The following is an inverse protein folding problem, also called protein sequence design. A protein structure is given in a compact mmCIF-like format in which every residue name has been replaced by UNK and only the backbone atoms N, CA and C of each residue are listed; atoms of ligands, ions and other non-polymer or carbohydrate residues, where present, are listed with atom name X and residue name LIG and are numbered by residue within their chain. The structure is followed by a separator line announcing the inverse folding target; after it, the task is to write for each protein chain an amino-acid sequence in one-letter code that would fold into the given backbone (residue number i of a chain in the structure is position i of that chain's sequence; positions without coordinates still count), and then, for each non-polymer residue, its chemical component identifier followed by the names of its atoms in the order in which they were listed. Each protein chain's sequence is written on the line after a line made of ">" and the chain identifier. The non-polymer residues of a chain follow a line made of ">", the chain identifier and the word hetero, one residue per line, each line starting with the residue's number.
data_IF_263270961947
#
_entry.id   IF_263270961947
#
_cell.length_a   1.000
_cell.length_b   1.000
_cell.length_c   1.000
_cell.angle_alpha   90.00
_cell.angle_beta   90.00
_cell.angle_gamma   90.00
#
_symmetry.space_group_name_H-M   'P 1'
#
loop_
_entity.id
_entity.type
_entity.pdbx_description
1 polymer ?
#
# COMPACT_ATOMS: atom_id res chain seq x y z
N UNK A 1 -16.54 33.63 -38.34
CA UNK A 1 -15.57 33.24 -37.50
C UNK A 1 -15.44 31.60 -37.31
N UNK A 2 -14.76 31.21 -37.47
CA UNK A 2 -14.35 29.57 -37.30
C UNK A 2 -14.37 29.47 -35.79
N UNK A 3 -14.32 27.88 -35.86
CA UNK A 3 -14.67 27.07 -34.16
C UNK A 3 -13.15 26.66 -33.75
N UNK A 4 -13.40 26.33 -32.53
CA UNK A 4 -12.87 25.02 -32.23
C UNK A 4 -12.84 24.61 -31.16
N UNK A 5 -13.20 23.60 -30.43
CA UNK A 5 -13.26 22.60 -29.27
C UNK A 5 -12.47 22.62 -28.84
N UNK A 6 -12.38 22.52 -27.56
CA UNK A 6 -11.40 21.87 -26.36
C UNK A 6 -12.21 20.23 -25.44
N UNK A 7 -11.57 19.04 -26.60
CA UNK A 7 -11.86 17.47 -25.98
C UNK A 7 -10.27 17.57 -25.21
N UNK A 8 -10.48 17.54 -24.10
CA UNK A 8 -8.94 16.80 -23.63
C UNK A 8 -9.79 16.99 -21.81
N UNK A 9 -10.34 15.36 -21.67
CA UNK A 9 -10.68 15.38 -20.32
C UNK A 9 -11.14 13.70 -20.24
N UNK A 10 -11.21 12.73 -21.25
CA UNK A 10 -11.62 11.43 -21.91
C UNK A 10 -10.20 10.64 -20.57
N UNK A 11 -9.40 11.00 -21.06
CA UNK A 11 -7.84 10.49 -20.86
C UNK A 11 -7.90 9.68 -19.04
N UNK A 12 -8.09 11.43 -18.38
CA UNK A 12 -7.81 11.30 -17.02
C UNK A 12 -8.75 10.34 -16.10
N UNK A 13 -9.95 10.19 -17.04
CA UNK A 13 -10.48 9.12 -16.29
C UNK A 13 -10.64 7.13 -16.15
N UNK A 14 -10.09 7.24 -17.27
CA UNK A 14 -9.82 5.76 -17.50
C UNK A 14 -8.62 5.29 -16.75
N UNK A 15 -7.37 6.04 -16.55
CA UNK A 15 -6.39 5.86 -15.94
C UNK A 15 -6.71 5.10 -14.46
N UNK A 16 -7.07 6.43 -13.97
CA UNK A 16 -8.09 5.98 -12.35
C UNK A 16 -8.80 5.25 -12.08
N UNK A 17 -9.42 4.84 -12.71
CA UNK A 17 -10.63 3.33 -12.92
C UNK A 17 -9.47 1.96 -12.98
N UNK A 18 -8.28 2.15 -13.83
CA UNK A 18 -7.65 0.99 -13.81
C UNK A 18 -6.70 0.45 -12.85
N UNK A 19 -6.57 2.15 -11.95
CA UNK A 19 -5.82 2.06 -10.82
C UNK A 19 -6.68 1.90 -9.83
N UNK A 20 -7.46 1.91 -9.43
CA UNK A 20 -8.37 1.57 -8.51
C UNK A 20 -8.80 -0.11 -8.75
N UNK A 21 -8.79 -0.44 -9.74
CA UNK A 21 -8.92 -2.18 -9.87
C UNK A 21 -7.85 -2.92 -9.43
N UNK A 22 -6.17 -2.47 -10.09
CA UNK A 22 -5.40 -2.93 -9.91
C UNK A 22 -4.92 -3.03 -8.25
N UNK A 23 -5.18 -2.01 -7.43
CA UNK A 23 -4.98 -1.74 -6.04
C UNK A 23 -6.68 -2.94 -5.36
N UNK A 24 -7.70 -3.20 -5.52
CA UNK A 24 -8.46 -4.01 -5.54
C UNK A 24 -7.84 -5.46 -5.78
N UNK A 25 -7.57 -5.83 -6.56
CA UNK A 25 -6.80 -6.74 -7.29
C UNK A 25 -5.75 -7.51 -5.98
N UNK A 26 -5.12 -6.48 -5.23
CA UNK A 26 -4.13 -7.38 -4.50
C UNK A 26 -4.67 -7.33 -3.16
N UNK A 27 -6.06 -6.63 -2.61
CA UNK A 27 -6.45 -6.55 -1.45
C UNK A 27 -7.48 -8.14 -1.23
N UNK A 28 -7.76 -9.07 -2.63
CA UNK A 28 -8.61 -10.12 -2.22
C UNK A 28 -7.75 -11.31 -2.32
N UNK A 29 -7.87 -12.45 -1.35
CA UNK A 29 -7.45 -13.90 -1.44
C UNK A 29 -8.23 -14.88 -3.55
N UNK A 30 -6.97 -14.80 -3.98
CA UNK A 30 -7.41 -16.02 -5.36
C UNK A 30 -6.47 -17.17 -5.15
N UNK A 31 -6.85 -17.76 -6.04
CA UNK A 31 -5.91 -18.90 -5.91
C UNK A 31 -4.53 -19.40 -6.50
N UNK A 32 -4.36 -17.98 -7.74
CA UNK A 32 -3.52 -17.80 -8.47
C UNK A 32 -2.28 -17.37 -7.02
N UNK A 33 -2.56 -16.62 -6.39
CA UNK A 33 -2.34 -15.42 -5.25
C UNK A 33 -1.68 -15.83 -3.92
N UNK A 34 -0.79 -15.56 -3.67
CA UNK A 34 -0.14 -15.82 -2.09
C UNK A 34 -0.16 -14.53 -1.47
N UNK A 35 -0.35 -14.56 0.05
CA UNK A 35 -0.32 -13.92 1.01
C UNK A 35 1.22 -13.39 1.29
N UNK A 36 1.60 -11.92 0.89
CA UNK A 36 2.85 -11.15 1.62
C UNK A 36 2.47 -10.56 2.37
N UNK A 37 2.86 -10.94 3.61
CA UNK A 37 2.75 -9.76 4.73
C UNK A 37 4.06 -8.70 4.86
N UNK A 38 3.39 -7.48 4.75
CA UNK A 38 4.67 -6.25 5.60
C UNK A 38 4.38 -5.86 6.49
N UNK A 39 5.29 -5.63 7.07
CA UNK A 39 5.51 -4.71 8.31
C UNK A 39 6.81 -3.65 8.42
N UNK A 40 6.36 -2.64 9.10
CA UNK A 40 7.40 -1.38 9.18
C UNK A 40 7.10 -1.58 10.76
N UNK A 41 8.32 -1.07 11.40
CA UNK A 41 9.16 -0.99 12.56
C UNK A 41 9.18 0.11 12.54
N UNK A 42 9.59 0.54 13.71
CA UNK A 42 10.34 2.23 13.82
C UNK A 42 9.73 3.21 14.67
N UNK A 43 10.16 4.34 14.61
CA UNK A 43 9.12 5.62 15.33
C UNK A 43 8.04 5.92 14.63
N UNK A 44 6.80 6.15 15.45
CA UNK A 44 5.93 7.06 15.50
C UNK A 44 5.74 7.67 13.33
N UNK A 45 6.63 8.76 14.00
CA UNK A 45 7.17 9.43 12.29
C UNK A 45 7.75 8.79 11.42
N UNK A 46 8.21 7.91 11.59
CA UNK A 46 8.85 7.02 10.45
C UNK A 46 8.37 6.24 9.77
N UNK A 47 7.39 5.38 10.39
CA UNK A 47 6.58 4.73 10.21
C UNK A 47 5.75 5.17 9.10
N UNK A 48 4.93 6.34 9.80
CA UNK A 48 3.83 6.86 8.96
C UNK A 48 4.55 7.84 7.34
N UNK A 49 6.12 8.03 7.59
CA UNK A 49 6.27 8.56 6.45
C UNK A 49 6.84 7.91 5.28
N UNK A 50 7.29 6.06 5.55
CA UNK A 50 7.38 5.36 4.79
C UNK A 50 5.44 4.74 4.29
N UNK A 51 4.74 4.66 5.13
CA UNK A 51 3.10 4.53 5.02
C UNK A 51 2.79 5.44 3.78
N UNK A 52 2.84 6.86 3.76
CA UNK A 52 2.44 7.79 3.29
C UNK A 52 3.61 7.82 1.71
N UNK A 53 4.68 7.58 1.98
CA UNK A 53 5.45 7.16 0.57
C UNK A 53 5.05 6.22 -0.28
N UNK A 54 4.82 4.91 0.45
CA UNK A 54 4.31 4.11 -0.38
C UNK A 54 3.14 3.92 -0.93
N UNK A 55 2.03 4.93 -0.42
CA UNK A 55 0.80 5.45 -0.82
C UNK A 55 0.71 6.22 -2.52
N UNK A 56 1.92 7.22 -2.37
CA UNK A 56 2.26 7.69 -3.11
C UNK A 56 3.13 7.49 -4.52
N UNK A 57 3.77 6.12 -4.28
CA UNK A 57 4.06 5.12 -5.33
C UNK A 57 2.95 4.15 -5.43
N UNK A 58 1.96 4.33 -4.98
CA UNK A 58 0.91 3.42 -5.42
C UNK A 58 0.99 1.94 -4.85
N UNK A 59 1.71 2.17 -4.67
CA UNK A 59 1.78 0.47 -3.79
C UNK A 59 0.68 -0.08 -2.92
N UNK A 60 0.15 0.73 -1.72
CA UNK A 60 -1.08 0.49 -0.68
C UNK A 60 -1.27 1.70 -0.54
N UNK A 61 -2.74 1.65 -0.22
CA UNK A 61 -3.24 2.69 0.11
C UNK A 61 -3.40 2.79 1.84
N UNK A 62 -3.52 4.24 2.02
CA UNK A 62 -2.83 4.90 3.58
C UNK A 62 -4.15 3.50 4.42
N UNK A 63 -5.29 3.35 4.16
CA UNK A 63 -6.06 2.46 5.07
C UNK A 63 -6.09 0.99 4.77
N UNK A 64 -5.35 1.06 3.66
CA UNK A 64 -5.10 -0.89 3.77
C UNK A 64 -4.35 -1.36 5.08
N UNK A 65 -3.43 -0.51 5.53
CA UNK A 65 -2.53 -0.46 6.87
C UNK A 65 -3.32 -0.63 7.95
N UNK A 66 -3.19 -1.59 8.97
CA UNK A 66 -3.62 -1.19 10.17
C UNK A 66 -3.57 -0.16 10.99
N UNK A 67 -4.00 -0.14 11.75
CA UNK A 67 -3.68 0.95 12.92
C UNK A 67 -2.36 0.62 13.66
N UNK A 68 -1.67 1.82 14.08
CA UNK A 68 -0.53 1.81 14.82
C UNK A 68 -0.49 0.61 16.17
N UNK A 69 0.42 -0.57 16.05
CA UNK A 69 0.56 -1.62 16.91
C UNK A 69 1.84 -0.95 17.43
N UNK A 70 1.81 -1.09 19.03
CA UNK A 70 2.91 -1.49 19.78
C UNK A 70 4.21 -2.33 19.19
N UNK A 71 5.28 -1.90 18.86
CA UNK A 71 6.48 -2.49 18.27
C UNK A 71 6.62 -3.93 19.58
N UNK A 72 7.33 -5.07 18.78
CA UNK A 72 7.94 -6.50 19.61
C UNK A 72 8.64 -6.04 20.73
N UNK A 73 8.58 -6.44 21.86
CA UNK A 73 9.35 -6.46 22.93
C UNK A 73 10.61 -6.53 22.47
N UNK A 74 11.83 -6.02 23.33
CA UNK A 74 13.37 -6.10 23.37
C UNK A 74 13.74 -7.23 23.24
N UNK A 75 13.24 -8.66 23.49
CA UNK A 75 13.48 -10.44 23.39
C UNK A 75 13.47 -10.45 22.01
N UNK A 76 12.59 -9.78 20.77
CA UNK A 76 12.19 -9.57 19.74
C UNK A 76 13.57 -9.88 19.09
N UNK A 77 14.37 -10.94 17.89
CA UNK A 77 15.43 -10.71 17.25
C UNK A 77 15.99 -9.46 16.41
N UNK A 78 15.05 -8.41 16.67
CA UNK A 78 14.79 -7.01 15.70
C UNK A 78 15.23 -5.82 16.57
N UNK A 79 15.17 -6.15 17.80
CA UNK A 79 15.69 -5.35 18.62
C UNK A 79 15.13 -4.17 18.71
N UNK A 80 14.12 -4.22 19.16
CA UNK A 80 13.05 -2.84 19.42
C UNK A 80 13.80 -1.75 20.42
N UNK A 81 13.12 -0.77 19.94
CA UNK A 81 13.43 -0.18 21.37
C UNK A 81 11.97 0.20 22.10
N UNK A 82 11.58 0.56 23.03
CA UNK A 82 10.64 1.24 24.10
C UNK A 82 10.16 2.47 22.59
N UNK A 83 8.62 2.84 22.87
CA UNK A 83 8.27 3.67 21.91
C UNK A 83 8.13 3.38 20.79
N UNK A 84 8.63 2.23 20.61
CA UNK A 84 8.97 2.14 18.82
C UNK A 84 7.22 1.27 18.46
N UNK A 85 6.85 1.51 17.67
CA UNK A 85 5.40 1.44 16.82
C UNK A 85 5.85 0.44 15.45
N UNK A 86 4.55 -0.37 15.05
CA UNK A 86 4.64 -0.84 13.72
C UNK A 86 3.40 -0.70 12.90
N UNK A 87 3.34 -0.58 11.44
CA UNK A 87 2.04 -1.23 10.87
C UNK A 87 2.21 -2.00 10.20
N UNK A 88 1.11 -3.10 9.73
CA UNK A 88 1.00 -4.23 9.35
C UNK A 88 0.20 -3.97 8.40
N UNK A 89 0.55 -4.68 6.61
CA UNK A 89 -0.59 -4.74 5.80
C UNK A 89 -0.46 -6.26 5.27
N UNK A 90 -1.06 -6.72 4.67
CA UNK A 90 -1.39 -8.06 3.73
C UNK A 90 -1.61 -7.50 2.29
N UNK A 91 -0.71 -8.32 1.17
CA UNK A 91 -1.19 -7.60 -0.16
C UNK A 91 -1.10 -9.42 -0.48
N UNK A 92 -1.92 -9.49 -1.85
CA UNK A 92 -1.89 -11.05 -2.80
C UNK A 92 -1.17 -11.13 -3.91
N UNK A 93 0.11 -11.04 -3.55
CA UNK A 93 0.70 -11.26 -4.76
C UNK A 93 0.44 -12.27 -5.91
N UNK A 94 0.53 -12.33 -7.14
CA UNK A 94 0.88 -13.76 -8.04
C UNK A 94 1.42 -14.48 -7.74
N UNK A 95 1.15 -15.79 -7.45
CA UNK A 95 2.31 -16.94 -7.99
C UNK A 95 3.38 -16.82 -9.10
N UNK A 96 4.54 -16.64 -8.80
CA UNK A 96 5.58 -17.15 -9.78
C UNK A 96 5.30 -18.54 -10.24
N UNK A 97 4.82 -18.62 -11.70
CA UNK A 97 4.93 -19.86 -11.98
C UNK A 97 6.02 -20.17 -12.61
N UNK A 98 6.77 -21.17 -12.10
CA UNK A 98 8.08 -22.04 -12.32
C UNK A 98 7.76 -22.76 -14.08
#
# INVERSE_FOLDING_TARGET
>A
MQAQAFLTTASQSTETVSLELSLKLYSYPKRDREPVKLLVIGSREAVSSIVHSLHQHRFAEVFEWTDFLPAPSETNPLQTRPGEVMKALVKYLPKETK
#
